data_IF_098312131848
#
_entry.id   IF_098312131848
#
_cell.length_a   1.000
_cell.length_b   1.000
_cell.length_c   1.000
_cell.angle_alpha   90.00
_cell.angle_beta   90.00
_cell.angle_gamma   90.00
#
_symmetry.space_group_name_H-M   'P 1'
#
loop_
_entity.id
_entity.type
_entity.pdbx_description
1 polymer ?
#
# COMPACT_ATOMS: atom_id res chain seq x y z
N UNK A 1 -49.15 -9.14 -33.75
CA UNK A 1 -47.85 -10.09 -33.47
C UNK A 1 -46.78 -9.74 -33.45
N UNK A 2 -45.54 -10.22 -32.53
CA UNK A 2 -44.36 -9.66 -32.67
C UNK A 2 -43.87 -8.70 -31.68
N UNK A 3 -44.16 -9.48 -30.67
CA UNK A 3 -43.09 -9.46 -28.96
C UNK A 3 -41.79 -9.30 -29.51
N UNK A 4 -40.64 -8.57 -29.47
CA UNK A 4 -39.34 -9.18 -29.42
C UNK A 4 -38.98 -9.07 -28.18
N UNK A 5 -38.70 -10.06 -27.37
CA UNK A 5 -38.33 -10.71 -26.11
C UNK A 5 -36.62 -10.42 -26.76
N UNK A 6 -36.37 -9.35 -25.72
CA UNK A 6 -34.89 -8.83 -25.66
C UNK A 6 -34.29 -10.36 -24.26
N UNK A 7 -33.66 -11.18 -25.09
CA UNK A 7 -32.93 -11.99 -24.18
C UNK A 7 -31.55 -11.38 -23.28
N UNK A 8 -31.73 -10.75 -21.74
CA UNK A 8 -31.16 -10.91 -21.18
C UNK A 8 -29.78 -11.83 -21.09
N UNK A 9 -28.83 -11.50 -21.22
CA UNK A 9 -27.40 -12.39 -20.93
C UNK A 9 -27.37 -12.84 -19.54
N UNK A 10 -27.68 -13.72 -19.11
CA UNK A 10 -27.29 -13.90 -17.41
C UNK A 10 -26.20 -13.16 -17.70
N UNK A 11 -25.68 -12.39 -16.34
CA UNK A 11 -24.32 -12.02 -15.90
C UNK A 11 -23.40 -13.10 -15.64
N UNK A 12 -22.48 -13.09 -16.47
CA UNK A 12 -21.23 -14.71 -16.50
C UNK A 12 -20.98 -14.50 -15.38
N UNK A 13 -20.66 -15.96 -14.50
CA UNK A 13 -20.17 -15.82 -13.04
C UNK A 13 -19.21 -14.98 -12.94
N UNK A 14 -18.51 -14.14 -11.84
CA UNK A 14 -17.95 -13.23 -11.83
C UNK A 14 -16.46 -13.79 -11.83
N UNK A 15 -15.36 -13.64 -12.79
CA UNK A 15 -14.07 -14.06 -12.46
C UNK A 15 -13.55 -14.14 -11.48
N UNK A 16 -12.33 -14.88 -10.87
CA UNK A 16 -11.83 -15.24 -9.71
C UNK A 16 -11.37 -13.90 -8.94
N UNK A 17 -10.64 -13.59 -10.13
CA UNK A 17 -10.04 -11.87 -9.53
C UNK A 17 -10.60 -10.59 -9.14
N UNK A 18 -12.02 -10.50 -9.94
CA UNK A 18 -12.93 -9.75 -9.75
C UNK A 18 -13.58 -9.98 -8.87
N UNK A 19 -13.98 -11.62 -8.42
CA UNK A 19 -14.63 -11.26 -6.70
C UNK A 19 -13.61 -11.33 -5.58
N UNK A 20 -12.04 -11.70 -5.76
CA UNK A 20 -11.13 -10.55 -5.41
C UNK A 20 -11.07 -9.53 -4.79
N UNK A 21 -11.09 -9.06 -6.38
CA UNK A 21 -11.28 -6.81 -5.73
C UNK A 21 -12.34 -6.88 -4.94
N UNK A 22 -13.73 -7.41 -5.61
CA UNK A 22 -14.68 -7.40 -4.66
C UNK A 22 -15.02 -7.15 -3.13
N UNK A 23 -14.27 -8.61 -2.61
CA UNK A 23 -13.84 -8.69 -1.52
C UNK A 23 -13.20 -7.65 -0.68
N UNK A 24 -12.05 -7.26 -1.52
CA UNK A 24 -10.87 -6.66 -0.80
C UNK A 24 -11.77 -4.83 -0.90
N UNK A 25 -12.31 -5.17 -1.60
CA UNK A 25 -13.12 -3.43 -1.15
C UNK A 25 -14.66 -3.43 -0.45
N UNK A 26 -15.31 -4.31 -0.61
CA UNK A 26 -15.98 -5.27 1.01
C UNK A 26 -15.63 -5.37 2.40
N UNK A 27 -14.54 -5.69 2.50
CA UNK A 27 -13.52 -5.20 3.54
C UNK A 27 -12.60 -4.36 4.09
N UNK A 28 -13.03 -2.87 2.83
CA UNK A 28 -12.66 -1.44 3.24
C UNK A 28 -10.78 -1.67 3.26
N UNK A 29 -10.53 -2.82 2.58
CA UNK A 29 -9.02 -2.89 2.32
C UNK A 29 -8.52 -2.02 0.86
N UNK A 30 -7.08 -1.48 1.84
CA UNK A 30 -6.51 -0.37 1.29
C UNK A 30 -6.19 -0.56 -0.72
N UNK A 31 -6.43 0.08 -1.85
CA UNK A 31 -6.11 -0.03 -2.61
C UNK A 31 -5.09 -0.80 -3.23
N UNK A 32 -4.16 -0.52 -2.60
CA UNK A 32 -2.15 -0.93 -2.62
C UNK A 32 -2.62 -2.01 -1.59
N UNK A 33 -3.25 -2.91 -1.12
CA UNK A 33 -3.63 -4.30 -0.54
C UNK A 33 -4.31 -4.95 -2.31
N UNK A 34 -5.20 -4.21 -2.37
CA UNK A 34 -6.03 -4.95 -3.56
C UNK A 34 -4.93 -4.98 -4.89
N UNK A 35 -4.28 -4.21 -5.42
CA UNK A 35 -3.07 -4.67 -6.46
C UNK A 35 -1.83 -5.57 -5.71
N UNK A 36 -1.75 -5.65 -4.45
CA UNK A 36 -0.73 -6.55 -4.12
C UNK A 36 -1.10 -7.84 -4.03
N UNK A 37 -2.75 -8.37 -3.41
CA UNK A 37 -2.93 -9.35 -3.25
C UNK A 37 -3.50 -9.65 -4.78
N UNK A 38 -3.68 -9.02 -5.46
CA UNK A 38 -4.53 -9.68 -6.92
C UNK A 38 -2.91 -9.95 -7.71
N UNK A 39 -1.72 -9.13 -7.54
CA UNK A 39 -0.38 -9.62 -8.29
C UNK A 39 -0.16 -10.70 -7.63
N UNK A 40 -0.07 -11.44 -6.35
CA UNK A 40 0.46 -12.77 -5.61
C UNK A 40 -0.65 -13.32 -6.23
N UNK A 41 -2.21 -13.85 -6.05
CA UNK A 41 -2.63 -14.61 -6.90
C UNK A 41 -2.79 -14.74 -8.25
N UNK A 42 -2.16 -14.11 -8.48
CA UNK A 42 -1.61 -13.80 -10.51
C UNK A 42 -0.85 -15.08 -10.76
N UNK A 43 0.11 -14.92 -9.43
CA UNK A 43 1.57 -15.28 -9.79
C UNK A 43 1.45 -16.74 -8.91
N UNK A 44 0.65 -16.91 -8.48
CA UNK A 44 0.42 -18.58 -7.58
C UNK A 44 -0.23 -19.33 -9.06
N UNK A 45 -1.30 -18.93 -9.41
CA UNK A 45 -1.73 -19.30 -10.36
C UNK A 45 -0.99 -20.05 -11.70
N UNK A 46 0.01 -18.53 -11.94
CA UNK A 46 0.59 -18.76 -13.35
C UNK A 46 1.85 -19.94 -12.94
N UNK A 47 1.86 -20.39 -11.60
CA UNK A 47 3.19 -21.04 -11.14
C UNK A 47 2.49 -22.10 -11.09
N UNK A 48 1.38 -22.52 -11.16
CA UNK A 48 0.76 -23.53 -10.96
C UNK A 48 -0.20 -24.03 -12.23
N UNK A 49 0.13 -23.56 -13.59
CA UNK A 49 -0.38 -23.85 -14.87
C UNK A 49 -1.68 -23.41 -15.32
N UNK A 50 -2.19 -22.26 -14.63
CA UNK A 50 -3.59 -21.78 -14.47
C UNK A 50 -4.26 -22.35 -13.91
N UNK A 51 -4.34 -23.85 -13.14
CA UNK A 51 -5.18 -24.64 -12.15
C UNK A 51 -5.70 -23.52 -11.28
N UNK A 52 -7.01 -23.91 -11.10
CA UNK A 52 -8.03 -22.95 -10.25
C UNK A 52 -7.63 -23.54 -9.04
N UNK A 53 -7.63 -22.55 -8.14
CA UNK A 53 -7.19 -22.19 -6.79
C UNK A 53 -7.88 -23.53 -5.40
N UNK A 54 -9.04 -23.44 -6.28
CA UNK A 54 -10.09 -24.45 -5.31
C UNK A 54 -9.89 -25.94 -5.49
N UNK A 55 -9.02 -26.06 -6.49
CA UNK A 55 -8.24 -27.61 -6.97
C UNK A 55 -6.44 -27.80 -6.23
N UNK A 56 -6.27 -26.79 -5.15
CA UNK A 56 -5.27 -26.38 -5.10
C UNK A 56 -5.14 -26.60 -3.44
N UNK A 57 -4.11 -27.04 -2.96
CA UNK A 57 -4.54 -26.55 -1.36
C UNK A 57 -2.86 -26.96 -0.76
N UNK A 58 -2.64 -27.07 0.25
CA UNK A 58 -1.13 -27.20 0.98
C UNK A 58 0.28 -27.30 0.32
N UNK A 59 -0.05 -28.83 -0.64
CA UNK A 59 0.90 -28.71 -0.82
C UNK A 59 1.49 -27.75 -2.07
N UNK A 60 0.71 -27.34 -2.83
CA UNK A 60 0.80 -26.28 -4.16
C UNK A 60 1.02 -24.55 -2.72
N UNK A 61 0.66 -24.61 -1.92
CA UNK A 61 0.67 -23.29 -1.25
C UNK A 61 2.06 -23.17 -1.18
N UNK A 62 2.68 -24.48 -0.18
CA UNK A 62 3.86 -24.83 0.44
C UNK A 62 4.88 -24.55 -0.63
N UNK A 63 4.85 -25.30 -2.23
CA UNK A 63 5.31 -25.46 -3.35
C UNK A 63 6.10 -23.75 -3.96
N UNK A 64 4.89 -23.51 -4.30
CA UNK A 64 4.81 -21.68 -4.57
C UNK A 64 5.87 -21.09 -3.52
N UNK A 65 5.20 -20.87 -1.92
CA UNK A 65 6.64 -20.09 -0.97
C UNK A 65 7.54 -20.44 -0.80
N UNK A 66 8.07 -22.41 -1.32
CA UNK A 66 9.39 -22.46 -1.28
C UNK A 66 10.43 -21.85 -2.71
N UNK A 67 9.50 -22.31 -3.48
CA UNK A 67 9.94 -21.07 -4.90
C UNK A 67 10.18 -19.89 -4.91
N UNK A 68 9.64 -18.97 -4.43
CA UNK A 68 9.80 -18.03 -3.74
C UNK A 68 11.31 -17.54 -3.11
N UNK A 69 11.07 -18.54 -1.91
CA UNK A 69 12.67 -18.65 -1.51
C UNK A 69 13.56 -18.82 -1.82
N UNK A 70 13.68 -19.95 -2.38
CA UNK A 70 14.87 -20.71 -3.16
C UNK A 70 15.42 -19.73 -4.39
N UNK A 71 14.36 -19.75 -5.28
CA UNK A 71 14.69 -19.54 -6.95
C UNK A 71 14.33 -17.95 -6.84
N UNK A 72 14.03 -17.40 -6.22
CA UNK A 72 13.90 -16.15 -6.67
C UNK A 72 14.79 -15.19 -4.68
N UNK A 73 15.03 -15.99 -3.88
CA UNK A 73 15.87 -15.05 -2.77
C UNK A 73 14.98 -13.68 -2.64
N UNK A 74 13.55 -14.27 -2.35
CA UNK A 74 12.74 -12.75 -1.70
C UNK A 74 12.78 -12.67 -0.43
N UNK A 75 12.81 -11.30 -0.23
CA UNK A 75 12.67 -10.87 0.99
C UNK A 75 11.94 -11.90 2.36
N UNK A 76 12.10 -12.29 3.91
CA UNK A 76 10.89 -12.80 4.54
C UNK A 76 9.89 -11.88 4.18
N UNK A 77 9.54 -10.42 4.09
CA UNK A 77 8.52 -9.76 4.06
C UNK A 77 7.77 -9.70 2.69
N UNK A 78 8.44 -9.96 1.67
CA UNK A 78 7.58 -10.58 0.59
C UNK A 78 7.30 -11.63 0.34
N UNK A 79 7.56 -12.58 1.14
CA UNK A 79 7.03 -14.01 1.32
C UNK A 79 6.09 -14.20 2.33
N UNK A 80 5.80 -13.50 3.22
CA UNK A 80 4.68 -12.77 4.26
C UNK A 80 3.76 -12.09 3.30
N UNK A 81 3.95 -11.26 2.37
CA UNK A 81 2.69 -10.76 1.86
C UNK A 81 2.04 -11.57 0.97
N UNK A 82 2.87 -12.91 0.24
CA UNK A 82 2.66 -13.26 -0.76
C UNK A 82 1.49 -14.61 0.11
N UNK A 83 1.61 -15.11 1.06
CA UNK A 83 1.18 -15.78 2.27
C UNK A 83 -0.04 -15.17 2.45
N UNK A 84 0.19 -13.86 2.87
CA UNK A 84 -1.18 -12.89 3.48
C UNK A 84 -2.18 -12.64 2.08
N UNK A 85 -1.73 -12.92 0.96
CA UNK A 85 -2.69 -12.67 0.13
C UNK A 85 -3.44 -14.09 -0.12
N UNK A 86 -3.07 -15.40 -0.25
CA UNK A 86 -3.15 -16.48 -0.41
C UNK A 86 -4.12 -16.93 0.82
N UNK A 87 -3.90 -16.58 2.36
CA UNK A 87 -4.76 -16.89 3.05
C UNK A 87 -6.02 -16.16 2.84
N UNK A 88 -5.85 -14.63 2.32
CA UNK A 88 -7.31 -14.28 1.67
C UNK A 88 -8.02 -14.94 0.56
N UNK A 89 -7.16 -15.13 -0.17
CA UNK A 89 -7.94 -15.89 -1.32
C UNK A 89 -8.86 -17.29 -0.66
N UNK A 90 -8.01 -17.84 -0.38
CA UNK A 90 -8.70 -19.40 0.31
C UNK A 90 -9.83 -19.14 1.62
N UNK A 91 -9.54 -18.14 2.42
CA UNK A 91 -10.55 -18.10 3.10
C UNK A 91 -11.90 -17.10 2.89
N UNK A 92 -11.50 -16.06 2.98
CA UNK A 92 -11.93 -15.05 2.15
C UNK A 92 -12.82 -14.96 0.78
N UNK A 93 -12.32 -15.18 0.16
CA UNK A 93 -12.94 -15.83 -1.54
C UNK A 93 -13.75 -17.13 -1.67
N UNK A 94 -12.95 -17.73 -1.35
CA UNK A 94 -13.26 -19.10 -1.96
C UNK A 94 -13.93 -19.65 -0.33
N UNK A 95 -14.07 -19.33 0.86
CA UNK A 95 -14.85 -19.79 1.68
C UNK A 95 -13.81 -21.71 1.99
N UNK A 96 -12.72 -21.67 1.85
CA UNK A 96 -12.47 -23.10 2.19
C UNK A 96 -11.48 -22.84 3.93
N UNK A 97 -11.64 -23.85 4.56
CA UNK A 97 -10.95 -23.66 5.99
C UNK A 97 -9.84 -24.60 5.40
N UNK A 98 -8.68 -23.89 6.06
CA UNK A 98 -7.47 -24.30 5.21
C UNK A 98 -6.53 -24.43 7.45
N UNK A 99 -7.22 -25.41 7.49
CA UNK A 99 -6.33 -25.57 9.46
C UNK A 99 -5.02 -25.70 9.48
N UNK A 100 -4.49 -26.28 8.30
CA UNK A 100 -2.88 -26.40 8.35
C UNK A 100 -2.18 -25.05 7.61
N UNK A 101 -2.97 -24.11 7.52
CA UNK A 101 -2.26 -23.04 7.03
C UNK A 101 -2.01 -21.69 8.31
N UNK A 102 -2.41 -22.21 9.28
CA UNK A 102 -2.01 -21.48 10.68
C UNK A 102 -0.35 -21.95 10.80
N UNK A 103 -0.22 -23.66 10.39
CA UNK A 103 1.11 -23.92 10.66
C UNK A 103 1.94 -23.43 9.86
N UNK A 104 1.84 -23.02 8.68
CA UNK A 104 2.78 -22.74 7.65
C UNK A 104 3.83 -21.65 8.19
N UNK A 105 4.66 -21.99 8.85
CA UNK A 105 5.93 -21.16 8.94
C UNK A 105 6.04 -20.01 8.52
N UNK A 106 5.67 -18.78 9.02
CA UNK A 106 6.01 -17.43 8.94
C UNK A 106 7.36 -17.48 8.87
N UNK A 107 8.67 -17.05 7.91
CA UNK A 107 9.15 -16.53 7.80
C UNK A 107 9.29 -15.52 9.07
N UNK A 108 10.78 -15.95 9.89
CA UNK A 108 10.76 -15.25 11.24
C UNK A 108 12.08 -14.36 10.73
N UNK A 109 11.47 -13.41 10.63
CA UNK A 109 11.86 -12.13 9.73
C UNK A 109 13.65 -11.50 10.60
N UNK A 110 14.88 -11.92 10.21
CA UNK A 110 15.88 -10.97 11.33
C UNK A 110 15.13 -10.01 11.39
N UNK A 111 15.45 -9.10 12.66
CA UNK A 111 14.64 -7.85 13.16
C UNK A 111 15.84 -6.69 12.36
N UNK A 112 16.44 -6.55 11.15
CA UNK A 112 17.14 -5.64 11.01
C UNK A 112 17.02 -4.05 11.62
N UNK A 113 17.75 -3.60 12.83
CA UNK A 113 17.69 -2.20 13.07
C UNK A 113 17.73 -1.62 12.42
N UNK A 114 16.90 -0.52 12.15
CA UNK A 114 16.93 0.69 11.65
C UNK A 114 18.47 1.51 11.73
N UNK A 115 18.84 1.77 10.12
CA UNK A 115 19.85 2.23 10.22
C UNK A 115 18.84 3.63 10.39
N UNK A 116 19.25 4.74 11.09
CA UNK A 116 19.09 6.10 11.31
C UNK A 116 20.41 6.80 11.16
N UNK A 117 19.95 7.85 9.93
CA UNK A 117 20.94 8.58 9.81
C UNK A 117 21.36 9.42 11.12
N UNK A 118 22.22 9.78 11.64
CA UNK A 118 22.79 10.70 12.38
C UNK A 118 21.96 12.34 11.83
N UNK A 119 21.98 13.24 12.72
CA UNK A 119 22.16 14.75 12.56
C UNK A 119 22.96 15.40 11.80
N UNK A 120 24.16 15.12 11.45
CA UNK A 120 25.22 15.56 10.90
C UNK A 120 24.52 14.49 8.93
N UNK A 121 24.44 13.72 9.36
CA UNK A 121 24.15 13.00 7.56
C UNK A 121 23.36 13.48 7.12
N UNK A 122 21.95 13.58 8.23
CA UNK A 122 20.63 14.34 7.57
C UNK A 122 20.83 15.73 7.12
N UNK A 123 21.69 16.71 7.60
CA UNK A 123 22.11 18.14 7.34
C UNK A 123 22.96 17.77 6.32
N UNK A 124 23.33 17.04 6.12
CA UNK A 124 24.39 16.93 4.83
C UNK A 124 23.55 16.30 3.69
N UNK A 125 22.51 15.73 3.80
CA UNK A 125 21.34 15.25 2.81
C UNK A 125 20.43 16.17 2.70
N UNK A 126 19.62 16.70 3.03
CA UNK A 126 18.65 17.68 3.02
C UNK A 126 19.44 19.13 2.81
N UNK A 127 21.08 19.32 2.86
CA UNK A 127 21.34 20.50 2.25
C UNK A 127 21.76 20.24 0.79
N UNK A 128 21.84 19.30 0.92
CA UNK A 128 22.06 18.88 -1.07
C UNK A 128 20.64 18.88 -1.82
N UNK A 129 19.88 18.92 -1.41
CA UNK A 129 18.36 18.84 -2.34
C UNK A 129 18.48 20.44 -3.12
N UNK A 130 18.51 20.32 -3.68
CA UNK A 130 18.58 21.96 -5.16
C UNK A 130 17.27 21.77 -5.59
N UNK A 131 16.28 20.86 -5.63
CA UNK A 131 15.26 20.62 -6.65
C UNK A 131 14.19 21.53 -5.63
N UNK A 132 13.96 22.76 -5.96
CA UNK A 132 12.33 22.91 -5.17
C UNK A 132 11.06 22.32 -5.06
N UNK A 133 10.99 21.43 -5.39
CA UNK A 133 9.82 20.48 -5.53
C UNK A 133 9.69 19.84 -3.90
N UNK A 134 10.69 19.00 -3.77
CA UNK A 134 11.59 18.13 -3.09
C UNK A 134 11.86 18.68 -1.81
N UNK A 135 12.60 20.22 -2.26
CA UNK A 135 13.02 20.61 -0.61
C UNK A 135 12.14 20.31 0.63
N UNK A 136 11.11 21.50 0.53
CA UNK A 136 9.89 21.44 1.49
C UNK A 136 9.52 19.99 1.55
N UNK A 137 9.38 19.12 1.14
CA UNK A 137 8.45 18.40 1.33
C UNK A 137 9.59 17.00 2.24
N UNK A 138 10.65 17.19 1.41
CA UNK A 138 12.21 16.55 2.51
C UNK A 138 11.87 16.80 3.95
N UNK A 139 12.13 18.00 4.00
CA UNK A 139 12.36 18.90 5.66
C UNK A 139 10.88 18.51 6.37
N UNK A 140 9.88 18.50 5.58
CA UNK A 140 8.58 18.17 6.43
C UNK A 140 8.59 16.39 7.11
N UNK A 141 8.92 16.26 5.86
CA UNK A 141 9.29 14.48 6.55
C UNK A 141 9.65 14.20 7.73
N UNK A 142 11.46 14.86 7.60
CA UNK A 142 12.47 15.11 8.92
C UNK A 142 11.76 15.76 9.98
N UNK A 143 11.38 17.24 10.09
CA UNK A 143 11.28 17.75 10.52
C UNK A 143 9.56 17.79 11.68
N UNK A 144 8.85 17.28 10.86
CA UNK A 144 7.26 17.45 11.02
C UNK A 144 6.76 15.89 11.39
N UNK A 145 7.65 14.96 10.80
CA UNK A 145 7.65 13.49 10.74
C UNK A 145 6.41 12.53 10.25
N UNK A 146 6.05 13.35 8.91
CA UNK A 146 5.28 13.26 8.12
C UNK A 146 5.56 11.99 7.40
N UNK A 147 4.63 11.06 7.38
CA UNK A 147 5.11 9.24 6.05
C UNK A 147 4.77 10.43 5.00
N UNK A 148 5.85 9.68 3.83
CA UNK A 148 5.78 10.29 2.33
C UNK A 148 4.19 10.60 1.62
N UNK A 149 3.37 9.59 1.89
CA UNK A 149 1.84 10.06 1.33
C UNK A 149 1.38 10.91 2.04
N UNK A 150 1.39 11.06 3.66
CA UNK A 150 0.69 11.97 4.62
C UNK A 150 1.52 13.71 3.70
N UNK A 151 2.71 13.46 3.59
CA UNK A 151 3.53 14.88 3.01
C UNK A 151 2.86 15.14 1.45
N UNK A 152 3.25 14.36 0.67
CA UNK A 152 2.13 14.66 -0.43
C UNK A 152 0.75 14.79 -0.40
N UNK A 153 -0.44 14.37 0.41
CA UNK A 153 -1.52 14.34 0.40
C UNK A 153 -2.19 15.81 1.43
N UNK A 154 -0.85 16.57 2.00
CA UNK A 154 -1.27 17.48 2.85
C UNK A 154 -2.05 18.77 2.07
N UNK A 155 -2.91 19.22 2.75
CA UNK A 155 -3.90 20.39 2.57
C UNK A 155 -3.38 21.49 3.09
N UNK A 156 -3.68 23.14 2.29
CA UNK A 156 -3.21 24.04 2.75
C UNK A 156 -4.19 24.24 4.16
N UNK A 157 -5.72 24.12 4.05
CA UNK A 157 -6.11 23.94 4.99
C UNK A 157 -6.19 22.96 6.26
N UNK A 158 -5.40 22.45 5.89
CA UNK A 158 -5.02 21.55 7.53
C UNK A 158 -3.49 21.61 7.94
N UNK A 159 -3.02 23.17 7.76
CA UNK A 159 -1.64 23.73 8.02
C UNK A 159 -2.02 24.92 8.68
N UNK A 160 -1.85 25.16 10.31
CA UNK A 160 -1.71 26.19 10.86
C UNK A 160 -0.38 26.87 10.97
N UNK A 161 -0.24 28.20 10.51
CA UNK A 161 0.89 29.02 10.89
C UNK A 161 1.21 29.20 12.22
N UNK A 162 0.07 29.72 12.56
CA UNK A 162 -0.07 31.03 13.62
C UNK A 162 0.35 29.62 14.72
N UNK A 163 -0.35 28.47 15.23
CA UNK A 163 -0.31 27.40 15.90
C UNK A 163 1.13 26.71 15.74
N UNK A 164 1.73 27.01 14.68
CA UNK A 164 2.94 26.01 13.92
C UNK A 164 2.38 24.09 14.26
N UNK A 165 1.52 24.11 13.51
CA UNK A 165 0.65 23.02 13.51
C UNK A 165 0.11 22.41 12.43
N UNK A 166 0.36 21.19 11.82
CA UNK A 166 -0.13 20.51 11.19
C UNK A 166 -1.17 19.45 11.34
N UNK A 167 -2.14 19.08 10.82
CA UNK A 167 -3.40 18.27 10.65
C UNK A 167 -3.39 16.87 9.68
N UNK A 168 -2.65 15.93 10.23
CA UNK A 168 -2.37 14.83 9.77
C UNK A 168 -4.09 14.17 9.32
N UNK A 169 -4.84 14.24 8.47
CA UNK A 169 -5.78 13.06 8.12
C UNK A 169 -4.88 11.71 7.85
N UNK A 170 -6.09 10.96 8.18
CA UNK A 170 -6.31 9.50 7.49
C UNK A 170 -5.10 8.71 8.12
N UNK A 171 -4.17 9.09 8.74
CA UNK A 171 -2.63 8.36 9.77
C UNK A 171 -3.39 6.53 9.72
N UNK A 172 -2.44 6.03 10.40
CA UNK A 172 -2.38 4.38 10.28
C UNK A 172 -3.47 4.08 11.03
N UNK A 173 -4.44 3.22 10.78
CA UNK A 173 -5.47 3.35 11.35
C UNK A 173 -6.75 4.06 11.14
N UNK A 174 -6.63 5.10 10.32
CA UNK A 174 -7.44 6.09 9.61
C UNK A 174 -7.91 7.05 11.12
N UNK A 175 -6.85 6.79 11.52
CA UNK A 175 -6.66 8.29 13.07
C UNK A 175 -5.93 9.49 12.38
N UNK A 176 -7.18 10.73 12.59
CA UNK A 176 -6.74 12.03 12.51
C UNK A 176 -5.08 12.23 14.21
N UNK A 177 -4.32 13.00 13.46
CA UNK A 177 -3.17 13.67 14.32
C UNK A 177 -2.84 14.72 14.46
N UNK A 178 -2.01 15.53 15.00
CA UNK A 178 -1.98 16.82 15.18
C UNK A 178 0.03 16.42 15.49
N UNK A 179 0.73 16.99 14.23
CA UNK A 179 2.08 16.91 14.78
C UNK A 179 2.83 18.59 14.56
N UNK A 180 4.02 18.87 14.50
CA UNK A 180 4.40 20.56 14.75
C UNK A 180 4.62 20.53 13.55
N UNK A 181 4.85 22.00 12.95
CA UNK A 181 5.62 22.95 11.89
C UNK A 181 6.84 23.34 12.58
N UNK A 182 7.76 22.88 11.62
CA UNK A 182 8.98 23.45 12.49
C UNK A 182 9.20 24.96 12.07
N UNK A 183 9.66 26.41 13.08
CA UNK A 183 9.72 27.52 12.77
C UNK A 183 10.52 28.08 11.31
N UNK A 184 11.31 26.96 11.18
CA UNK A 184 12.22 27.29 10.18
C UNK A 184 11.73 27.09 8.72
N UNK A 185 10.68 26.08 8.43
CA UNK A 185 9.94 25.76 7.60
C UNK A 185 8.65 26.61 7.08
N UNK A 186 8.30 27.16 8.25
CA UNK A 186 7.47 28.52 8.09
C UNK A 186 7.30 29.52 6.89
N UNK A 187 8.29 29.92 6.53
CA UNK A 187 8.76 30.94 4.84
C UNK A 187 8.28 30.22 3.73
N UNK A 188 9.03 28.96 3.89
CA UNK A 188 8.61 28.31 2.69
C UNK A 188 7.56 27.36 2.49
N UNK A 189 6.88 27.29 3.49
CA UNK A 189 5.31 26.38 3.84
C UNK A 189 4.20 27.66 3.17
N UNK A 190 4.75 28.84 3.82
CA UNK A 190 3.99 30.20 3.42
C UNK A 190 3.97 30.63 1.58
N UNK A 191 4.96 30.46 1.23
CA UNK A 191 5.59 30.74 -0.22
C UNK A 191 4.62 29.64 -1.16
N UNK A 192 4.80 28.40 -0.51
CA UNK A 192 4.22 26.83 -1.43
C UNK A 192 2.40 27.52 -1.65
N UNK A 193 1.96 27.93 -0.45
CA UNK A 193 0.44 28.20 -0.24
C UNK A 193 0.24 29.15 -0.90
N UNK A 194 1.12 30.08 -1.73
CA UNK A 194 0.68 31.28 -2.48
C UNK A 194 0.83 30.94 -3.51
N UNK A 195 1.51 29.43 -4.08
CA UNK A 195 1.76 29.04 -5.36
C UNK A 195 0.01 29.25 -6.13
N UNK A 196 0.44 29.47 -7.73
CA UNK A 196 -1.43 28.68 -8.17
C UNK A 196 -1.51 27.51 -8.16
N UNK A 197 -2.46 27.37 -8.18
CA UNK A 197 -3.37 25.82 -8.12
C UNK A 197 -2.57 25.08 -9.58
N UNK A 198 -2.40 25.43 -10.64
CA UNK A 198 -1.88 24.95 -12.01
C UNK A 198 -0.44 24.14 -11.70
N UNK A 199 0.20 24.90 -10.78
CA UNK A 199 1.64 23.83 -10.52
C UNK A 199 1.31 23.12 -9.09
N UNK A 200 0.32 23.54 -8.14
CA UNK A 200 -0.13 22.36 -6.98
C UNK A 200 -0.25 20.62 -7.57
N UNK A 201 -0.63 20.52 -8.50
CA UNK A 201 -1.32 19.10 -9.06
C UNK A 201 -0.11 18.19 -9.42
N UNK A 202 1.08 18.88 -10.22
CA UNK A 202 1.91 17.95 -10.83
C UNK A 202 2.09 16.28 -10.59
N UNK A 203 1.63 16.13 -9.20
CA UNK A 203 2.03 14.54 -8.81
C UNK A 203 0.77 13.49 -8.61
N UNK A 204 -0.13 13.60 -9.49
CA UNK A 204 -1.64 13.18 -9.19
C UNK A 204 -2.05 12.23 -10.36
N UNK A 205 -0.96 12.05 -10.98
CA UNK A 205 -1.30 11.16 -12.38
C UNK A 205 -0.92 9.42 -11.54
#
# INVERSE_FOLDING_TARGET
MMSSTLLAVPPSSPRLLDQVRERIRVKHYSLRTEQAYVGWIKRYILFHDKRHPRDMGKVEVEAFLSALAVERSVSAATQTQALSALLFLYREVLGVELPWLDDLVRAKKPRRLPSVLTRAEVSTLLGAIDDPDVTLPSRLLYGAGLRLLECLRLRVKDVDTSRREILVRDGKGQKDRVTMLPETLVPLMLAQMELPDSRKTTLSR
#
